data_IF_266631248143
#
_entry.id   IF_266631248143
#
_cell.length_a   1.000
_cell.length_b   1.000
_cell.length_c   1.000
_cell.angle_alpha   90.00
_cell.angle_beta   90.00
_cell.angle_gamma   90.00
#
_symmetry.space_group_name_H-M   'P 1'
#
loop_
_entity.id
_entity.type
_entity.pdbx_description
1 polymer ?
#
# COMPACT_ATOMS: atom_id res chain seq x y z
N UNK A 1 -8.66 17.48 20.51
CA UNK A 1 -7.96 16.46 20.27
C UNK A 1 -7.37 17.29 18.32
N UNK A 2 -6.48 16.95 17.93
CA UNK A 2 -6.09 17.17 16.62
C UNK A 2 -6.22 15.82 16.08
N UNK A 3 -5.84 15.80 14.33
CA UNK A 3 -5.67 14.99 13.87
C UNK A 3 -4.87 13.83 14.01
N UNK A 4 -3.55 14.01 14.59
CA UNK A 4 -2.25 13.12 15.39
C UNK A 4 -2.32 12.33 16.18
N UNK A 5 -3.14 13.14 17.57
CA UNK A 5 -3.66 12.65 18.59
C UNK A 5 -4.75 11.47 18.41
N UNK A 6 -5.41 11.38 17.46
CA UNK A 6 -6.68 10.79 17.05
C UNK A 6 -6.13 9.41 16.27
N UNK A 7 -5.03 9.53 15.00
CA UNK A 7 -4.35 8.48 14.94
C UNK A 7 -3.30 8.12 15.97
N UNK A 8 -2.72 8.16 16.86
CA UNK A 8 -1.91 7.94 17.71
C UNK A 8 -3.44 7.07 18.80
N UNK A 9 -4.21 7.40 19.23
CA UNK A 9 -5.32 6.64 19.97
C UNK A 9 -5.62 5.69 19.19
N UNK A 10 -5.32 5.01 17.94
CA UNK A 10 -6.04 4.22 17.07
C UNK A 10 -4.96 3.75 16.78
N UNK A 11 -4.07 3.89 16.56
CA UNK A 11 -2.82 2.81 16.57
C UNK A 11 -2.13 2.30 17.77
N UNK A 12 -2.48 2.99 19.18
CA UNK A 12 -2.27 2.11 20.39
C UNK A 12 -2.85 0.95 20.45
N UNK A 13 -4.77 1.05 20.02
CA UNK A 13 -5.41 -0.03 20.27
C UNK A 13 -4.26 -1.82 19.71
N UNK A 14 -3.70 -1.22 18.98
CA UNK A 14 -2.85 -2.58 18.77
C UNK A 14 -1.54 -2.74 19.52
N UNK A 15 -1.61 -3.92 20.34
CA UNK A 15 -0.25 -4.24 21.71
C UNK A 15 0.93 -4.41 20.73
N UNK A 16 1.93 -4.00 22.18
CA UNK A 16 3.13 -4.31 21.36
C UNK A 16 3.49 -5.42 20.95
N UNK A 17 3.12 -6.48 21.84
CA UNK A 17 3.56 -8.13 21.46
C UNK A 17 2.12 -8.89 20.51
N UNK A 18 1.46 -7.86 20.10
CA UNK A 18 0.84 -8.51 18.26
C UNK A 18 1.91 -8.82 17.57
N UNK A 19 2.19 -10.30 16.91
CA UNK A 19 2.65 -10.52 16.03
C UNK A 19 2.47 -9.58 14.19
N UNK A 20 1.30 -9.04 14.11
CA UNK A 20 0.79 -8.67 13.27
C UNK A 20 1.07 -7.01 12.97
N UNK A 21 1.67 -6.28 14.22
CA UNK A 21 1.43 -5.07 14.63
C UNK A 21 1.58 -4.56 13.69
N UNK A 22 2.79 -4.20 12.79
CA UNK A 22 3.41 -3.24 12.25
C UNK A 22 1.70 -3.36 10.96
N UNK A 23 1.55 -4.46 10.17
CA UNK A 23 0.51 -5.25 9.20
C UNK A 23 -0.65 -4.03 9.25
N UNK A 24 -0.86 -4.73 11.10
CA UNK A 24 -2.42 -3.97 11.49
C UNK A 24 -2.51 -2.50 11.46
N UNK A 25 -1.34 -2.04 11.48
CA UNK A 25 -1.24 -0.38 11.67
C UNK A 25 -1.19 0.06 11.31
N UNK A 26 -0.76 -0.60 10.04
CA UNK A 26 -0.23 -0.05 8.66
C UNK A 26 -1.68 0.31 7.55
N UNK A 27 -2.75 -1.05 8.20
CA UNK A 27 -3.81 -0.69 7.32
C UNK A 27 -5.38 0.04 8.16
N UNK A 28 -4.87 -0.10 9.40
CA UNK A 28 -5.98 1.00 10.23
C UNK A 28 -5.09 2.69 9.90
N UNK A 29 -3.87 2.47 9.38
CA UNK A 29 -3.16 3.98 9.02
C UNK A 29 -3.92 4.59 7.73
N UNK A 30 -4.26 4.03 7.16
CA UNK A 30 -4.74 3.80 5.59
C UNK A 30 -6.37 3.67 5.49
N UNK A 31 -7.15 3.00 6.04
CA UNK A 31 -8.42 3.11 6.10
C UNK A 31 -9.16 3.66 7.46
N UNK A 32 -8.19 4.02 8.22
CA UNK A 32 -8.98 5.24 9.19
C UNK A 32 -8.31 6.33 8.49
N UNK A 33 -7.66 6.58 8.09
CA UNK A 33 -7.38 7.63 7.42
C UNK A 33 -8.18 8.56 6.65
N UNK A 34 -9.07 7.72 5.92
CA UNK A 34 -9.80 7.85 5.17
C UNK A 34 -11.29 8.46 6.18
N UNK A 35 -11.28 7.90 7.44
CA UNK A 35 -12.53 8.09 7.98
C UNK A 35 -12.10 9.57 9.18
N UNK A 36 -11.00 9.79 8.71
CA UNK A 36 -10.10 10.80 10.19
C UNK A 36 -10.89 12.14 9.50
N UNK A 37 -10.98 12.94 8.58
CA UNK A 37 -11.79 14.08 7.96
C UNK A 37 -13.22 13.96 9.44
N UNK A 38 -14.01 12.76 9.14
CA UNK A 38 -15.54 12.46 9.51
C UNK A 38 -14.86 12.11 11.16
N UNK A 39 -14.15 11.52 12.00
CA UNK A 39 -13.44 11.73 13.20
C UNK A 39 -12.83 13.16 13.80
N UNK A 40 -12.46 13.97 12.78
CA UNK A 40 -12.01 15.18 13.24
C UNK A 40 -12.99 16.22 13.53
N UNK A 41 -14.44 16.24 12.51
CA UNK A 41 -15.64 16.66 12.82
C UNK A 41 -16.32 16.08 14.32
N UNK A 42 -16.20 14.60 14.70
CA UNK A 42 -16.83 13.94 15.33
C UNK A 42 -16.42 14.22 16.65
N UNK A 43 -15.20 14.48 16.99
CA UNK A 43 -14.65 14.92 18.24
C UNK A 43 -14.11 13.82 19.29
N UNK A 44 -13.37 14.18 20.55
CA UNK A 44 -13.21 12.97 21.76
C UNK A 44 -14.73 12.12 21.96
N UNK A 45 -15.73 12.48 21.96
CA UNK A 45 -16.73 11.70 22.56
C UNK A 45 -16.79 10.42 21.79
N UNK A 46 -16.97 10.33 20.42
CA UNK A 46 -17.02 9.71 19.15
C UNK A 46 -15.84 8.43 19.34
N UNK A 47 -15.05 9.16 20.00
CA UNK A 47 -13.68 8.11 19.88
C UNK A 47 -13.39 6.77 20.73
N UNK A 48 -14.38 6.07 21.74
CA UNK A 48 -14.42 5.41 22.90
C UNK A 48 -15.49 4.22 21.64
N UNK A 49 -15.92 4.76 21.37
CA UNK A 49 -16.84 3.66 20.03
C UNK A 49 -16.34 3.16 19.09
N UNK A 50 -15.48 4.10 18.42
CA UNK A 50 -14.35 3.52 17.36
C UNK A 50 -13.26 2.51 17.71
N UNK A 51 -12.97 3.16 18.73
CA UNK A 51 -11.75 2.19 19.58
C UNK A 51 -12.07 1.20 19.60
N UNK A 52 -13.63 0.89 20.46
CA UNK A 52 -14.26 -0.48 20.53
C UNK A 52 -14.79 -1.50 19.63
N UNK A 53 -14.97 -0.85 18.44
CA UNK A 53 -15.20 -1.33 16.98
C UNK A 53 -13.28 -2.17 16.77
N UNK A 54 -12.75 -1.38 16.17
CA UNK A 54 -11.31 -1.36 15.83
C UNK A 54 -10.43 -2.59 16.97
N UNK A 55 -10.38 -2.46 18.13
CA UNK A 55 -9.86 -3.33 18.98
C UNK A 55 -10.82 -4.88 19.17
N UNK A 56 -11.86 -5.07 18.48
CA UNK A 56 -12.36 -6.29 18.07
C UNK A 56 -11.35 -7.28 17.13
N UNK A 57 -10.66 -8.53 17.89
CA UNK A 57 -9.87 -9.52 17.15
C UNK A 57 -11.00 -10.47 15.90
N UNK A 58 -12.21 -10.35 15.99
CA UNK A 58 -13.01 -10.63 15.07
C UNK A 58 -13.05 -10.03 13.82
N UNK A 59 -13.05 -8.89 13.83
CA UNK A 59 -12.31 -8.25 12.56
C UNK A 59 -11.21 -8.26 11.41
N UNK A 60 -10.28 -8.96 12.20
CA UNK A 60 -8.68 -9.56 11.70
C UNK A 60 -9.48 -10.59 11.22
N UNK A 61 -8.62 -10.97 9.69
CA UNK A 61 -8.68 -12.46 9.00
C UNK A 61 -7.15 -12.00 8.25
N UNK A 62 -7.10 -14.03 8.44
CA UNK A 62 -5.52 -14.57 8.65
C UNK A 62 -5.57 -14.49 6.64
N UNK A 63 -4.48 -14.18 5.72
CA UNK A 63 -4.50 -14.10 5.11
C UNK A 63 -3.30 -14.59 4.59
N UNK A 64 -2.74 -15.02 3.06
CA UNK A 64 -1.55 -15.33 2.48
C UNK A 64 -0.49 -14.40 1.88
N UNK A 65 -1.07 -13.52 2.07
CA UNK A 65 -0.19 -12.23 1.83
C UNK A 65 0.78 -11.75 2.49
N UNK A 66 1.93 -10.70 2.46
CA UNK A 66 2.85 -10.41 3.12
C UNK A 66 2.25 -9.52 4.14
N UNK A 67 0.93 -9.57 4.76
CA UNK A 67 1.08 -8.44 5.51
C UNK A 67 0.04 -9.99 6.44
N UNK A 68 -0.21 -11.24 6.30
CA UNK A 68 -0.10 -12.03 6.90
C UNK A 68 -1.43 -12.16 7.79
N UNK A 69 -2.70 -11.07 7.66
CA UNK A 69 -3.44 -10.30 8.60
C UNK A 69 -4.45 -9.30 6.82
N UNK A 70 -5.43 -9.37 7.41
CA UNK A 70 -6.47 -8.15 6.55
C UNK A 70 -7.29 -8.01 7.55
N UNK A 71 -8.16 -6.49 7.27
CA UNK A 71 -8.95 -5.89 8.21
C UNK A 71 -10.44 -6.25 7.60
N UNK A 72 -11.20 -6.79 8.04
CA UNK A 72 -12.65 -7.08 7.14
C UNK A 72 -13.28 -5.89 7.54
N UNK A 73 -13.20 -4.69 6.47
CA UNK A 73 -13.50 -3.64 6.52
C UNK A 73 -14.75 -3.34 6.20
N UNK A 74 -15.67 -4.31 5.78
CA UNK A 74 -16.92 -4.57 5.32
C UNK A 74 -17.51 -4.93 6.93
N UNK A 75 -17.22 -5.58 7.42
CA UNK A 75 -17.78 -5.98 9.04
C UNK A 75 -17.47 -4.39 9.76
N UNK A 76 -15.94 -3.99 9.97
CA UNK A 76 -16.27 -2.64 10.46
C UNK A 76 -17.39 -1.84 10.15
N UNK A 77 -17.19 -1.61 9.09
CA UNK A 77 -18.11 -0.46 7.97
C UNK A 77 -19.48 -0.49 9.15
N UNK A 78 -20.21 -2.01 8.99
CA UNK A 78 -21.05 -2.62 9.17
C UNK A 78 -21.58 -2.29 10.94
N UNK A 79 -20.31 -2.34 11.61
CA UNK A 79 -20.50 -1.76 12.96
C UNK A 79 -20.75 -0.52 13.15
N UNK A 80 -19.68 -0.11 12.72
CA UNK A 80 -20.08 1.41 12.79
C UNK A 80 -21.40 2.11 12.67
N UNK A 81 -22.18 1.83 11.67
CA UNK A 81 -23.68 2.04 11.76
C UNK A 81 -24.62 1.63 12.16
N UNK A 82 -24.40 -0.16 13.38
CA UNK A 82 -25.65 -0.59 14.55
C UNK A 82 -25.62 0.76 15.34
N UNK A 83 -26.95 0.33 16.46
CA UNK A 83 -26.88 1.60 17.17
C UNK A 83 -26.33 1.17 18.73
N UNK A 84 -25.39 0.70 18.86
CA UNK A 84 -24.38 0.05 20.13
C UNK A 84 -23.44 -0.75 19.35
N UNK A 85 -22.23 -0.38 20.43
CA UNK A 85 -21.06 -1.47 20.09
C UNK A 85 -21.01 -2.67 20.51
N UNK A 86 -20.08 -3.53 20.79
CA UNK A 86 -19.92 -5.24 21.41
C UNK A 86 -19.91 -4.81 22.59
N UNK A 87 -19.41 -3.74 23.71
CA UNK A 87 -19.36 -3.47 24.74
C UNK A 87 -20.74 -2.33 24.91
N UNK A 88 -21.45 -2.62 24.57
CA UNK A 88 -22.78 -1.39 24.54
C UNK A 88 -22.56 -0.08 24.64
N UNK A 89 -21.57 0.48 24.66
CA UNK A 89 -21.57 1.79 23.65
C UNK A 89 -22.21 2.08 23.04
N UNK A 90 -23.12 3.32 23.25
CA UNK A 90 -24.38 3.87 22.08
C UNK A 90 -23.06 4.38 21.26
N UNK A 91 -24.08 3.81 19.64
CA UNK A 91 -23.67 4.81 18.11
C UNK A 91 -23.66 6.46 18.17
N UNK A 92 -22.86 6.99 18.44
CA UNK A 92 -22.96 8.54 18.68
C UNK A 92 -23.28 9.13 17.34
N UNK A 93 -23.18 8.38 16.16
CA UNK A 93 -23.51 8.46 14.63
C UNK A 93 -25.11 9.01 14.71
N UNK A 94 -25.22 10.25 14.17
CA UNK A 94 -27.01 10.24 13.84
C UNK A 94 -27.42 9.50 12.55
N UNK A 95 -28.51 9.11 12.25
CA UNK A 95 -28.85 7.78 11.14
C UNK A 95 -28.55 9.02 9.72
N UNK A 96 -28.42 9.75 9.68
CA UNK A 96 -27.78 10.67 8.52
C UNK A 96 -25.95 10.28 8.39
N UNK A 97 -25.30 10.44 9.36
CA UNK A 97 -24.01 10.25 9.63
C UNK A 97 -23.94 8.36 8.86
N UNK A 98 -24.95 7.65 9.76
CA UNK A 98 -25.29 6.80 9.76
C UNK A 98 -25.48 6.28 7.64
N UNK A 99 -26.05 6.74 7.56
CA UNK A 99 -26.41 6.43 6.00
C UNK A 99 -25.29 6.74 5.01
N UNK A 100 -24.70 8.05 5.48
CA UNK A 100 -23.32 8.38 4.75
C UNK A 100 -22.57 7.28 4.73
N UNK A 101 -21.95 6.74 5.85
CA UNK A 101 -20.97 5.46 6.02
C UNK A 101 -21.66 4.36 5.51
N UNK A 102 -22.80 4.01 5.56
CA UNK A 102 -23.19 2.82 4.44
C UNK A 102 -23.42 3.20 2.93
N UNK A 103 -23.47 3.99 2.61
CA UNK A 103 -22.74 4.35 1.03
C UNK A 103 -22.13 4.54 0.48
N UNK A 104 -20.81 5.01 1.45
CA UNK A 104 -19.23 4.64 1.51
C UNK A 104 -18.93 3.31 0.92
N UNK A 105 -19.31 2.68 2.52
CA UNK A 105 -19.05 0.94 1.94
C UNK A 105 -20.08 0.52 1.46
N UNK A 106 -21.15 0.77 0.89
CA UNK A 106 -22.06 -0.08 -0.76
C UNK A 106 -22.57 -1.14 0.61
N UNK A 107 -23.16 -0.92 1.95
CA UNK A 107 -23.88 -1.41 2.79
C UNK A 107 -24.89 -1.30 2.04
N UNK A 108 -25.37 -2.30 1.23
CA UNK A 108 -26.59 -2.23 0.10
C UNK A 108 -28.22 -2.11 0.87
N UNK A 109 -28.02 -3.43 1.93
CA UNK A 109 -29.42 -3.81 2.65
C UNK A 109 -30.02 -2.48 3.22
N UNK A 110 -28.62 -1.66 4.22
CA UNK A 110 -28.58 -1.03 5.02
C UNK A 110 -29.07 0.40 4.75
N UNK A 111 -28.27 1.16 3.87
CA UNK A 111 -28.70 2.09 2.53
C UNK A 111 -30.36 2.10 2.55
N UNK A 112 -30.64 0.58 2.20
CA UNK A 112 -32.28 0.80 1.73
C UNK A 112 -33.20 0.55 3.43
N UNK A 113 -32.40 -0.07 4.27
CA UNK A 113 -33.56 0.16 5.49
C UNK A 113 -33.56 1.56 6.06
N UNK A 114 -32.01 2.56 6.26
CA UNK A 114 -32.02 3.99 6.66
C UNK A 114 -32.77 4.76 5.52
N UNK A 115 -32.34 4.85 4.29
CA UNK A 115 -33.58 5.27 3.31
C UNK A 115 -35.37 5.39 3.47
N UNK A 116 -35.90 3.95 3.87
CA UNK A 116 -36.90 4.20 4.18
C UNK A 116 -36.99 4.41 5.54
N UNK A 117 -36.49 4.49 6.50
CA UNK A 117 -36.83 5.40 7.68
C UNK A 117 -36.63 6.58 7.22
N UNK A 118 -35.66 7.52 6.85
CA UNK A 118 -35.91 8.77 6.37
C UNK A 118 -37.42 8.93 5.68
N UNK A 119 -37.62 8.23 4.60
CA UNK A 119 -39.04 8.42 4.40
C UNK A 119 -40.47 8.22 5.27
N UNK A 120 -40.12 7.38 6.13
CA UNK A 120 -41.05 7.53 7.18
C UNK A 120 -41.16 8.63 8.23
N UNK A 121 -39.93 9.18 8.63
CA UNK A 121 -39.95 10.39 9.39
C UNK A 121 -40.25 11.86 8.53
N UNK A 122 -40.32 11.30 7.63
CA UNK A 122 -40.60 13.03 6.32
C UNK A 122 -42.05 12.49 5.80
N UNK A 123 -42.73 11.14 6.27
CA UNK A 123 -44.53 11.14 6.60
C UNK A 123 -44.22 11.33 4.67
N UNK A 124 -43.50 10.36 4.07
CA UNK A 124 -43.96 10.10 2.60
C UNK A 124 -44.39 9.04 1.96
N UNK A 125 -45.33 9.38 1.25
CA UNK A 125 -46.03 8.04 0.68
C UNK A 125 -46.19 8.17 -0.56
N UNK A 126 -45.92 6.74 -1.11
CA UNK A 126 -45.34 6.30 -2.51
C UNK A 126 -46.28 6.77 -3.59
N UNK A 127 -46.79 7.52 -3.46
CA UNK A 127 -47.56 8.51 -4.53
C UNK A 127 -46.90 9.84 -4.77
N UNK A 128 -46.44 10.13 -3.73
CA UNK A 128 -45.84 11.73 -3.44
C UNK A 128 -44.54 11.93 -4.29
N UNK A 129 -44.24 11.71 -5.72
CA UNK A 129 -43.15 12.16 -6.31
C UNK A 129 -42.64 13.40 -5.99
N UNK A 130 -42.98 14.42 -5.95
CA UNK A 130 -42.43 15.94 -5.11
C UNK A 130 -41.68 15.75 -4.08
N UNK A 131 -42.26 15.01 -2.83
CA UNK A 131 -41.80 14.86 -1.63
C UNK A 131 -40.43 13.70 -1.91
N UNK A 132 -41.02 12.66 -2.21
CA UNK A 132 -39.84 11.72 -2.76
C UNK A 132 -38.36 12.38 -3.69
N UNK A 133 -38.90 13.51 -4.13
CA UNK A 133 -37.51 14.14 -4.97
C UNK A 133 -36.98 15.11 -3.97
N UNK A 134 -37.45 15.58 -3.05
CA UNK A 134 -37.01 16.72 -1.99
C UNK A 134 -35.96 15.98 -1.08
N UNK A 135 -36.72 14.47 -0.44
CA UNK A 135 -36.08 13.58 0.33
C UNK A 135 -34.78 13.19 -0.25
N UNK A 136 -34.64 12.70 -1.49
CA UNK A 136 -33.40 12.24 -2.41
C UNK A 136 -32.49 13.47 -2.50
N UNK A 137 -33.14 14.74 -2.84
CA UNK A 137 -31.94 15.34 -2.68
C UNK A 137 -31.93 16.14 -1.22
N UNK A 138 -32.25 15.83 -0.44
CA UNK A 138 -31.81 16.34 1.23
C UNK A 138 -30.93 14.89 1.84
N UNK A 139 -31.30 13.75 1.00
CA UNK A 139 -29.75 12.73 1.83
C UNK A 139 -28.53 12.75 0.43
N UNK A 140 -29.01 13.20 -1.01
CA UNK A 140 -27.95 13.28 -1.55
C UNK A 140 -26.51 14.17 -1.20
N UNK A 141 -26.45 14.56 0.30
CA UNK A 141 -25.47 15.95 0.92
C UNK A 141 -25.89 17.09 0.46
N UNK A 142 -26.00 17.84 1.34
CA UNK A 142 -25.86 19.46 1.27
C UNK A 142 -24.59 20.32 1.62
N UNK A 143 -23.26 19.99 1.38
CA UNK A 143 -22.43 21.09 1.03
C UNK A 143 -21.15 20.93 0.03
N UNK A 144 -21.08 19.89 -0.12
CA UNK A 144 -20.06 19.18 -1.25
C UNK A 144 -20.46 18.14 -1.83
N UNK A 145 -21.13 17.44 -3.07
CA UNK A 145 -22.26 16.16 -2.72
C UNK A 145 -21.20 15.26 -2.62
N UNK A 146 -21.41 14.61 -2.12
CA UNK A 146 -20.98 13.25 -1.31
C UNK A 146 -21.02 12.05 -3.19
N UNK A 147 -20.40 12.14 -3.63
CA UNK A 147 -20.88 11.23 -4.98
C UNK A 147 -21.78 9.78 -4.74
N UNK A 148 -21.02 9.19 -3.23
CA UNK A 148 -21.40 8.03 -3.19
C UNK A 148 -23.27 8.03 -2.85
N UNK A 149 -23.13 9.37 -1.92
CA UNK A 149 -24.71 9.36 -1.38
C UNK A 149 -25.64 9.71 -2.62
N UNK A 150 -25.17 10.57 -3.43
CA UNK A 150 -25.62 10.96 -4.61
C UNK A 150 -26.06 9.76 -5.74
N UNK A 151 -25.10 9.08 -6.04
CA UNK A 151 -25.56 7.48 -6.64
C UNK A 151 -26.82 6.84 -5.84
N UNK A 152 -26.34 6.63 -4.50
CA UNK A 152 -27.62 6.06 -3.75
C UNK A 152 -28.48 6.11 -3.50
N UNK A 153 -28.94 7.11 -3.22
CA UNK A 153 -30.12 8.12 -2.91
C UNK A 153 -31.07 8.11 -4.39
N UNK A 154 -30.41 7.94 -5.80
CA UNK A 154 -31.23 7.90 -6.75
C UNK A 154 -31.42 6.75 -7.76
N UNK A 155 -30.43 5.79 -7.43
CA UNK A 155 -30.63 4.35 -7.28
C UNK A 155 -32.01 3.76 -6.41
N UNK A 156 -31.65 3.53 -5.21
CA UNK A 156 -32.70 2.95 -4.51
C UNK A 156 -34.09 4.06 -4.83
N UNK A 157 -33.38 5.49 -4.90
CA UNK A 157 -35.39 6.06 -5.57
C UNK A 157 -35.99 5.59 -6.36
N UNK A 158 -35.02 5.19 -7.64
CA UNK A 158 -36.01 4.82 -9.17
C UNK A 158 -35.11 5.56 -9.70
N UNK A 159 -34.94 6.76 -9.10
CA UNK A 159 -34.12 8.45 -10.03
C UNK A 159 -32.87 8.24 -10.43
N UNK A 160 -32.71 7.31 -10.80
CA UNK A 160 -31.31 6.92 -11.59
C UNK A 160 -31.03 7.80 -12.87
N UNK A 161 -32.04 8.00 -13.54
CA UNK A 161 -32.27 8.80 -14.95
C UNK A 161 -31.99 9.80 -14.73
N UNK A 162 -32.06 10.79 -13.46
CA UNK A 162 -31.69 12.16 -13.36
C UNK A 162 -30.48 12.34 -13.24
N UNK A 163 -29.47 11.26 -13.17
CA UNK A 163 -28.21 11.61 -13.05
C UNK A 163 -27.36 11.45 -14.97
N UNK A 164 -26.65 12.26 -14.92
CA UNK A 164 -25.79 12.25 -15.84
C UNK A 164 -24.45 10.92 -16.27
N UNK A 165 -25.00 9.81 -16.35
CA UNK A 165 -24.36 8.87 -16.32
C UNK A 165 -23.88 8.38 -17.81
N UNK A 166 -23.71 9.94 -18.78
CA UNK A 166 -22.74 9.83 -19.80
C UNK A 166 -22.90 8.53 -20.43
N UNK A 167 -24.22 7.52 -20.42
CA UNK A 167 -24.17 6.44 -21.72
C UNK A 167 -23.34 5.26 -20.77
N UNK A 168 -22.86 5.50 -19.63
CA UNK A 168 -22.67 4.22 -18.65
C UNK A 168 -23.79 3.24 -18.07
N UNK A 169 -23.20 2.24 -18.06
CA UNK A 169 -24.16 0.72 -17.12
C UNK A 169 -24.25 1.80 -15.73
N UNK A 170 -25.50 2.10 -14.74
CA UNK A 170 -25.81 2.19 -13.68
C UNK A 170 -24.47 1.89 -12.56
N UNK A 171 -23.90 0.26 -12.69
CA UNK A 171 -23.17 0.03 -12.08
C UNK A 171 -21.25 0.35 -12.60
N UNK A 172 -21.42 0.49 -13.59
CA UNK A 172 -19.98 1.30 -13.87
C UNK A 172 -19.89 2.61 -13.81
N UNK A 173 -20.85 3.95 -13.32
CA UNK A 173 -21.04 4.93 -13.23
C UNK A 173 -20.54 4.66 -11.64
N UNK A 174 -21.20 4.01 -11.06
CA UNK A 174 -21.38 3.79 -9.51
C UNK A 174 -19.74 3.53 -9.08
N UNK A 175 -19.07 2.08 -9.81
CA UNK A 175 -17.68 2.55 -9.52
C UNK A 175 -16.81 2.98 -9.92
N UNK A 176 -17.12 3.98 -11.09
CA UNK A 176 -16.53 5.32 -11.46
C UNK A 176 -16.86 6.45 -9.97
N UNK A 177 -17.71 6.30 -9.81
CA UNK A 177 -18.13 7.23 -8.48
C UNK A 177 -17.51 7.24 -7.18
N UNK A 178 -17.25 5.39 -7.22
CA UNK A 178 -16.65 5.08 -5.49
C UNK A 178 -14.92 5.15 -6.09
N UNK A 179 -14.43 5.32 -7.38
CA UNK A 179 -12.96 4.55 -7.78
C UNK A 179 -12.17 6.31 -7.43
N UNK A 180 -12.93 7.37 -8.36
CA UNK A 180 -12.81 8.51 -9.37
C UNK A 180 -12.80 9.89 -8.67
N UNK A 181 -14.61 9.86 -8.68
CA UNK A 181 -14.95 10.65 -8.09
C UNK A 181 -15.43 11.40 -6.93
N UNK A 182 -15.10 10.09 -5.96
CA UNK A 182 -15.19 10.72 -4.62
C UNK A 182 -13.53 11.19 -3.49
N UNK A 183 -13.77 11.90 -3.44
CA UNK A 183 -12.39 12.24 -2.34
C UNK A 183 -12.49 11.57 -1.21
N UNK A 184 -13.64 10.49 -1.01
CA UNK A 184 -13.75 9.63 0.12
C UNK A 184 -13.52 7.85 -0.67
N UNK A 185 -12.76 8.07 -1.92
CA UNK A 185 -12.52 7.11 -2.01
C UNK A 185 -12.59 5.75 -0.77
N UNK A 186 -13.35 4.26 -1.30
CA UNK A 186 -13.38 2.92 -0.85
C UNK A 186 -13.30 1.70 -1.20
N UNK A 187 -12.31 1.12 -0.85
CA UNK A 187 -11.96 -0.22 -1.52
C UNK A 187 -13.29 -1.19 -1.68
N UNK A 188 -13.93 -0.66 -0.77
CA UNK A 188 -15.37 -1.99 -0.50
C UNK A 188 -16.14 -1.16 -1.29
N UNK A 189 -16.31 0.22 -1.47
CA UNK A 189 -16.94 0.11 -2.63
C UNK A 189 -16.66 -0.15 -4.27
N UNK A 190 -15.75 -0.03 -4.50
CA UNK A 190 -14.81 -0.63 -5.71
C UNK A 190 -15.15 -2.07 -5.50
N UNK A 191 -15.16 -2.91 -4.90
CA UNK A 191 -15.30 -4.18 -4.64
C UNK A 191 -16.51 -4.40 -4.98
N UNK A 192 -17.37 -4.24 -4.23
CA UNK A 192 -19.00 -4.08 -4.41
C UNK A 192 -19.29 -3.80 -6.06
N UNK A 193 -18.79 -2.52 -6.59
CA UNK A 193 -19.65 -2.56 -7.76
C UNK A 193 -18.62 -2.82 -9.00
N UNK A 194 -17.34 -3.82 -9.05
CA UNK A 194 -16.80 -4.42 -9.59
C UNK A 194 -17.28 -5.68 -9.91
N UNK A 195 -17.61 -6.12 -8.77
CA UNK A 195 -18.68 -7.67 -8.54
C UNK A 195 -20.01 -7.42 -9.32
N UNK A 196 -20.69 -6.43 -8.77
CA UNK A 196 -22.01 -5.81 -9.94
C UNK A 196 -21.23 -5.96 -10.80
N UNK A 197 -20.50 -4.69 -11.72
CA UNK A 197 -20.24 -5.34 -13.26
C UNK A 197 -19.87 -6.63 -13.50
N UNK A 198 -19.06 -6.96 -13.09
CA UNK A 198 -18.72 -8.29 -13.81
C UNK A 198 -19.99 -9.74 -13.39
N UNK A 199 -21.15 -9.38 -12.92
CA UNK A 199 -22.04 -10.32 -12.67
C UNK A 199 -23.15 -9.85 -14.23
N UNK A 200 -22.57 -8.94 -14.93
CA UNK A 200 -23.43 -8.37 -15.36
C UNK A 200 -23.35 -9.20 -17.29
N UNK A 201 -24.12 -9.54 -17.58
CA UNK A 201 -24.28 -10.44 -19.02
C UNK A 201 -23.92 -9.72 -20.08
N UNK A 202 -22.98 -10.38 -21.07
CA UNK A 202 -22.61 -9.45 -21.99
C UNK A 202 -23.58 -8.97 -23.07
N UNK A 203 -24.85 -9.05 -23.08
CA UNK A 203 -25.65 -8.25 -23.73
C UNK A 203 -25.42 -6.81 -22.88
N UNK A 204 -25.11 -6.89 -21.85
CA UNK A 204 -25.33 -5.67 -21.62
C UNK A 204 -23.98 -4.35 -21.21
N UNK A 205 -22.84 -5.64 -21.00
CA UNK A 205 -21.70 -4.73 -21.00
C UNK A 205 -20.48 -6.10 -21.59
N UNK A 206 -19.97 -5.54 -22.56
CA UNK A 206 -19.13 -6.96 -22.74
C UNK A 206 -17.89 -6.65 -21.51
N UNK A 207 -16.90 -8.28 -21.80
CA UNK A 207 -15.60 -8.15 -21.32
C UNK A 207 -14.50 -7.59 -22.21
N UNK A 208 -14.74 -6.86 -22.93
CA UNK A 208 -13.32 -6.00 -23.18
C UNK A 208 -14.28 -4.77 -22.72
N UNK A 209 -15.51 -3.84 -22.56
CA UNK A 209 -15.97 -2.88 -21.77
C UNK A 209 -15.93 -2.77 -20.18
N UNK A 210 -15.86 -4.16 -20.04
CA UNK A 210 -15.64 -4.60 -18.17
C UNK A 210 -13.86 -4.46 -18.01
N UNK A 211 -12.96 -4.86 -18.60
CA UNK A 211 -11.73 -4.68 -18.83
C UNK A 211 -11.06 -3.43 -18.84
N UNK A 212 -11.72 -2.93 -19.87
CA UNK A 212 -11.37 -1.27 -20.08
C UNK A 212 -11.66 -0.41 -19.05
N UNK A 213 -13.07 -0.64 -18.48
CA UNK A 213 -13.54 0.11 -16.88
C UNK A 213 -12.67 0.13 -16.00
N UNK A 214 -12.33 -1.20 -15.51
CA UNK A 214 -11.44 -1.37 -15.16
C UNK A 214 -10.21 -0.88 -14.93
N UNK A 215 -9.50 -1.16 -16.32
CA UNK A 215 -8.20 -0.80 -15.97
C UNK A 215 -8.16 0.71 -16.14
N UNK A 216 -9.12 1.49 -16.71
CA UNK A 216 -9.54 3.53 -16.31
C UNK A 216 -9.30 3.49 -15.03
N UNK A 217 -9.97 2.63 -14.13
CA UNK A 217 -9.86 2.80 -12.77
C UNK A 217 -8.50 2.76 -11.86
N UNK A 218 -7.95 1.22 -12.47
CA UNK A 218 -6.41 0.89 -11.92
C UNK A 218 -5.60 2.00 -12.43
N UNK A 219 -5.71 2.65 -13.26
CA UNK A 219 -4.14 3.72 -14.06
C UNK A 219 -4.85 5.19 -13.21
N UNK A 220 -5.86 5.39 -12.81
CA UNK A 220 -6.37 6.48 -11.73
C UNK A 220 -5.84 6.23 -10.65
N UNK A 221 -5.93 4.84 -9.97
CA UNK A 221 -6.05 4.98 -8.43
C UNK A 221 -4.37 4.83 -7.91
N UNK A 222 -3.49 4.46 -9.52
CA UNK A 222 -1.19 4.30 -9.29
C UNK A 222 -1.72 6.09 -9.11
N UNK A 223 -2.15 7.07 -9.54
CA UNK A 223 -1.67 8.28 -9.12
C UNK A 223 -2.24 8.89 -7.35
N UNK A 224 -3.24 8.45 -7.67
CA UNK A 224 -4.11 9.36 -6.75
C UNK A 224 -3.52 9.20 -5.25
N UNK A 225 -3.37 10.23 -4.40
CA UNK A 225 -2.54 10.52 -3.36
C UNK A 225 -4.14 9.97 -2.05
N UNK A 226 -4.92 9.57 -2.73
CA UNK A 226 -6.11 8.62 -1.58
C UNK A 226 -5.31 6.98 -1.21
N UNK A 227 -6.46 6.05 -0.82
CA UNK A 227 -6.04 5.01 -0.26
C UNK A 227 -5.36 4.12 -1.53
N UNK A 228 -4.39 3.88 -0.85
CA UNK A 228 -3.46 2.86 -2.07
C UNK A 228 -4.29 1.17 -1.79
N UNK A 229 -5.07 0.87 -1.10
CA UNK A 229 -5.77 0.11 -1.07
C UNK A 229 -6.67 -0.63 -2.21
N UNK A 230 -7.95 0.47 -2.46
CA UNK A 230 -8.12 0.73 -4.08
C UNK A 230 -7.57 0.32 -5.58
N UNK A 231 -5.96 0.55 -5.29
CA UNK A 231 -4.76 0.14 -6.33
C UNK A 231 -4.57 -1.21 -6.07
N UNK A 232 -3.91 -1.33 -5.16
CA UNK A 232 -4.22 -2.97 -4.63
C UNK A 232 -5.33 -3.69 -5.21
N UNK A 233 -6.44 -3.77 -4.77
CA UNK A 233 -7.30 -4.54 -5.45
C UNK A 233 -7.52 -4.36 -6.43
N UNK A 234 -7.37 -3.50 -7.84
CA UNK A 234 -7.34 -3.20 -8.83
C UNK A 234 -6.56 -4.18 -9.42
N UNK A 235 -5.07 -4.61 -8.98
CA UNK A 235 -3.78 -4.85 -8.97
C UNK A 235 -4.07 -6.45 -9.17
N UNK A 236 -4.90 -6.79 -7.96
CA UNK A 236 -5.16 -8.21 -7.91
C UNK A 236 -6.32 -8.78 -8.73
N UNK A 237 -7.21 -8.10 -9.22
CA UNK A 237 -8.18 -8.52 -10.12
C UNK A 237 -7.85 -8.57 -11.34
N UNK A 238 -6.26 -7.67 -12.12
CA UNK A 238 -6.38 -7.37 -13.37
C UNK A 238 -5.34 -9.12 -12.99
N UNK A 239 -5.12 -9.07 -14.83
CA UNK A 239 -3.80 -10.63 -15.00
C UNK A 239 -3.25 -10.00 -15.72
N UNK A 240 -1.63 -10.87 -15.02
CA UNK A 240 -0.61 -10.72 -15.08
C UNK A 240 -0.24 -9.90 -16.57
N UNK A 241 -1.03 -10.75 -17.88
CA UNK A 241 -0.43 -10.72 -19.09
C UNK A 241 -0.99 -8.95 -19.46
N UNK A 242 -1.94 -8.14 -19.07
CA UNK A 242 -2.31 -7.00 -18.83
C UNK A 242 -1.03 -6.12 -18.02
N UNK A 243 -0.14 -6.42 -16.97
CA UNK A 243 0.53 -5.84 -16.96
C UNK A 243 1.70 -4.55 -17.23
N UNK A 244 1.52 -5.02 -18.55
CA UNK A 244 2.85 -4.18 -19.49
C UNK A 244 1.82 -2.81 -20.14
N UNK A 245 0.62 -3.30 -20.31
CA UNK A 245 -0.45 -1.97 -20.84
C UNK A 245 -1.07 -1.40 -19.67
N UNK A 246 -0.88 -1.84 -18.01
CA UNK A 246 -1.19 -0.93 -17.18
C UNK A 246 0.00 -0.15 -16.77
N UNK A 247 1.20 -0.84 -17.19
CA UNK A 247 2.57 0.11 -16.90
C UNK A 247 2.67 1.47 -18.00
N UNK A 248 2.03 1.28 -19.09
CA UNK A 248 2.27 1.56 -19.97
C UNK A 248 1.07 3.35 -20.18
N UNK A 249 0.18 2.51 -19.37
CA UNK A 249 -1.41 3.55 -19.54
C UNK A 249 -0.81 4.18 -18.50
N UNK A 250 -0.38 4.07 -17.41
CA UNK A 250 -0.03 4.37 -15.85
C UNK A 250 1.10 5.77 -16.36
N UNK A 251 2.28 5.00 -17.11
CA UNK A 251 2.86 6.44 -17.31
C UNK A 251 2.79 7.59 -18.57
N UNK A 252 1.38 7.27 -19.48
CA UNK A 252 1.51 7.93 -19.99
C UNK A 252 0.57 9.09 -19.40
N UNK A 253 -0.36 8.56 -18.44
CA UNK A 253 -1.24 9.48 -17.84
C UNK A 253 -0.49 10.40 -16.68
N UNK A 254 0.20 9.91 -15.97
CA UNK A 254 0.67 10.28 -14.80
C UNK A 254 2.25 10.85 -14.77
N UNK A 255 2.79 10.11 -16.06
CA UNK A 255 4.23 11.00 -16.32
C UNK A 255 5.29 10.09 -14.90
N UNK A 256 5.03 8.96 -14.30
CA UNK A 256 6.23 8.34 -13.76
C UNK A 256 5.06 7.05 -13.33
N UNK A 257 5.50 6.23 -13.04
CA UNK A 257 5.19 4.49 -12.73
C UNK A 257 4.28 4.80 -11.54
N UNK A 258 3.15 5.33 -11.23
CA UNK A 258 2.37 5.73 -9.65
C UNK A 258 2.33 4.52 -9.23
N UNK A 259 2.06 3.07 -10.13
CA UNK A 259 1.87 1.42 -9.91
C UNK A 259 2.77 1.47 -8.86
N UNK A 260 4.33 1.76 -9.41
CA UNK A 260 5.03 0.82 -8.50
C UNK A 260 5.56 2.17 -7.14
N UNK A 261 5.23 3.39 -7.00
CA UNK A 261 5.04 4.16 -5.84
C UNK A 261 4.08 2.93 -4.93
N UNK A 262 3.00 3.11 -5.29
CA UNK A 262 1.50 2.83 -4.44
C UNK A 262 2.15 1.23 -3.79
N UNK A 263 2.40 0.12 -4.64
CA UNK A 263 3.38 -0.90 -3.71
C UNK A 263 4.09 -1.13 -3.31
N UNK A 264 4.81 0.02 -3.04
CA UNK A 264 6.09 0.27 -2.45
C UNK A 264 5.54 1.32 -1.12
N UNK A 265 4.77 2.02 -1.33
CA UNK A 265 3.96 2.53 0.27
C UNK A 265 3.32 1.60 1.05
N UNK A 266 2.60 0.46 0.27
CA UNK A 266 1.61 -0.52 1.06
C UNK A 266 3.00 -1.61 1.27
N UNK A 267 4.19 -1.81 1.32
CA UNK A 267 5.19 -2.50 1.55
C UNK A 267 4.76 -3.72 0.45
N UNK A 268 3.29 -4.17 -0.40
CA UNK A 268 3.73 -4.86 -1.28
C UNK A 268 4.72 -5.32 -2.46
N UNK A 269 5.83 -5.75 -1.85
CA UNK A 269 7.32 -6.09 -2.13
C UNK A 269 6.78 -6.92 -3.61
N UNK A 270 5.95 -7.60 -3.59
CA UNK A 270 5.84 -9.71 -4.60
C UNK A 270 5.34 -8.50 -5.77
N UNK A 271 3.85 -7.69 -5.28
CA UNK A 271 3.30 -7.08 -6.38
C UNK A 271 4.40 -6.19 -7.08
N UNK A 272 4.74 -5.05 -6.45
CA UNK A 272 6.15 -4.64 -6.81
C UNK A 272 7.18 -5.50 -7.60
N UNK A 273 7.34 -6.24 -7.30
CA UNK A 273 8.73 -6.98 -8.20
C UNK A 273 7.87 -7.30 -9.78
N UNK A 274 6.60 -7.58 -9.26
CA UNK A 274 5.53 -8.28 -10.48
C UNK A 274 5.50 -7.31 -11.81
N UNK A 275 5.33 -6.17 -11.44
CA UNK A 275 4.88 -4.70 -12.45
C UNK A 275 6.68 -4.30 -12.83
N UNK A 276 7.68 -4.72 -11.81
CA UNK A 276 8.42 -4.00 -12.21
C UNK A 276 9.43 -4.67 -12.97
N UNK A 277 9.50 -6.40 -13.49
CA UNK A 277 9.73 -6.99 -14.16
C UNK A 277 9.00 -7.24 -15.32
N UNK A 278 7.95 -6.49 -15.65
CA UNK A 278 7.84 -6.44 -17.10
C UNK A 278 8.18 -4.89 -17.82
N UNK A 279 9.18 -4.36 -16.82
CA UNK A 279 9.80 -2.82 -17.66
C UNK A 279 11.13 -3.18 -18.17
N UNK A 280 11.55 -2.34 -19.10
CA UNK A 280 12.71 -2.19 -20.14
C UNK A 280 13.37 -1.55 -19.29
N UNK A 281 14.81 -1.80 -19.63
CA UNK A 281 15.29 -0.18 -19.13
C UNK A 281 15.52 0.65 -19.72
N UNK A 282 15.19 1.02 -20.78
CA UNK A 282 14.15 1.82 -21.56
C UNK A 282 13.40 2.59 -21.13
N UNK A 283 12.56 2.11 -20.49
CA UNK A 283 11.62 2.71 -20.17
C UNK A 283 12.03 3.04 -18.58
N UNK A 284 12.64 2.86 -18.10
CA UNK A 284 12.99 3.85 -16.59
C UNK A 284 13.91 4.76 -16.72
N UNK A 285 13.45 5.85 -16.31
CA UNK A 285 14.69 6.82 -16.09
C UNK A 285 15.18 6.49 -14.99
N UNK A 286 16.47 6.72 -14.50
CA UNK A 286 17.78 6.46 -13.69
C UNK A 286 17.14 6.96 -11.98
N UNK A 287 16.68 8.41 -12.48
CA UNK A 287 16.27 9.31 -11.39
C UNK A 287 14.91 8.55 -10.62
N UNK A 288 13.93 7.58 -11.16
CA UNK A 288 12.80 7.19 -10.82
C UNK A 288 13.34 5.62 -10.13
N UNK A 289 14.09 5.23 -11.13
CA UNK A 289 15.29 4.31 -10.06
C UNK A 289 15.90 4.26 -9.27
N UNK A 290 16.42 5.00 -9.00
CA UNK A 290 17.05 5.25 -7.87
C UNK A 290 16.13 5.53 -6.38
N UNK A 291 14.78 6.67 -6.60
CA UNK A 291 13.81 6.74 -6.30
C UNK A 291 13.11 5.74 -5.33
N UNK A 292 13.35 4.55 -6.20
CA UNK A 292 12.55 3.38 -5.72
C UNK A 292 13.30 2.41 -4.54
N UNK A 293 14.20 2.26 -5.18
CA UNK A 293 15.59 1.65 -4.37
C UNK A 293 15.49 2.44 -2.95
N UNK A 294 15.69 3.48 -2.53
CA UNK A 294 15.40 4.63 -1.68
C UNK A 294 13.79 4.17 -0.68
N UNK A 295 12.60 4.54 -1.68
CA UNK A 295 11.79 4.52 -1.31
C UNK A 295 11.04 2.87 -0.69
N UNK A 296 12.18 1.98 -0.62
CA UNK A 296 12.33 0.60 0.06
C UNK A 296 12.38 0.41 1.53
N UNK A 297 13.23 1.39 2.19
CA UNK A 297 13.17 2.36 3.35
C UNK A 297 13.61 0.25 3.88
N UNK A 298 14.50 0.39 3.80
CA UNK A 298 15.02 -0.75 5.02
C UNK A 298 15.31 -0.62 6.40
N UNK A 299 15.50 0.84 6.64
CA UNK A 299 15.53 0.95 7.39
C UNK A 299 14.46 1.20 8.76
N UNK A 300 13.85 1.10 7.86
CA UNK A 300 11.85 1.23 8.91
C UNK A 300 11.17 -0.18 8.77
N UNK A 301 11.80 -1.14 7.88
CA UNK A 301 11.12 -2.27 7.90
C UNK A 301 11.89 -3.29 9.22
N UNK A 302 10.84 -4.08 9.32
CA UNK A 302 10.64 -5.17 10.57
C UNK A 302 10.08 -6.56 10.19
N UNK A 303 10.33 -7.52 11.15
CA UNK A 303 9.77 -8.54 11.01
C UNK A 303 10.03 -9.02 9.52
N UNK A 304 8.74 -9.71 8.94
CA UNK A 304 8.71 -10.47 7.76
C UNK A 304 8.99 -9.06 6.45
N UNK A 305 8.81 -7.84 6.84
CA UNK A 305 8.69 -6.72 5.70
C UNK A 305 10.35 -6.93 4.98
N UNK A 306 11.10 -6.65 6.32
CA UNK A 306 12.94 -6.45 6.29
C UNK A 306 12.96 -7.47 5.09
N UNK A 307 12.80 -9.10 5.20
CA UNK A 307 12.99 -9.48 4.23
C UNK A 307 12.58 -10.21 2.97
N UNK A 308 11.43 -9.16 3.40
CA UNK A 308 10.87 -9.21 1.50
C UNK A 308 11.65 -7.82 0.86
N UNK A 309 11.74 -7.30 1.79
CA UNK A 309 12.27 -5.99 1.51
C UNK A 309 13.80 -6.14 0.85
N UNK A 310 14.34 -6.52 1.55
CA UNK A 310 15.37 -6.76 1.07
C UNK A 310 15.99 -7.69 -0.34
N UNK A 311 14.86 -8.31 0.06
CA UNK A 311 14.70 -9.63 -1.06
C UNK A 311 14.42 -8.72 -2.90
N UNK A 312 14.01 -7.76 -2.24
CA UNK A 312 13.22 -6.72 -3.70
C UNK A 312 14.52 -5.72 -3.85
N UNK A 313 15.13 -5.53 -3.19
CA UNK A 313 16.12 -4.47 -3.14
C UNK A 313 16.97 -4.93 -3.92
N UNK A 314 17.62 -6.62 -3.72
CA UNK A 314 18.62 -7.43 -4.32
C UNK A 314 17.94 -7.09 -5.40
N UNK A 315 17.06 -7.52 -5.92
CA UNK A 315 16.14 -8.31 -7.08
C UNK A 315 16.13 -7.01 -8.45
N UNK A 316 16.04 -6.14 -7.59
CA UNK A 316 16.34 -4.91 -8.51
C UNK A 316 17.71 -4.30 -8.87
N UNK A 317 18.33 -4.45 -7.86
CA UNK A 317 20.32 -4.17 -8.04
C UNK A 317 20.23 -5.28 -9.28
N UNK A 318 20.21 -6.31 -8.69
CA UNK A 318 20.52 -7.60 -9.89
C UNK A 318 20.07 -7.86 -10.88
N UNK A 319 19.31 -7.44 -11.43
CA UNK A 319 18.53 -7.32 -12.47
C UNK A 319 19.04 -7.29 -13.86
N UNK A 320 19.35 -8.60 -14.35
CA UNK A 320 19.92 -8.43 -15.76
C UNK A 320 19.86 -7.28 -17.12
N UNK A 321 20.54 -6.18 -17.65
CA UNK A 321 20.28 -5.21 -18.21
C UNK A 321 19.97 -4.26 -17.63
N UNK A 322 20.02 -4.13 -16.26
CA UNK A 322 19.84 -2.49 -15.86
C UNK A 322 21.03 -2.39 -15.28
N UNK A 323 22.32 -3.10 -15.80
CA UNK A 323 23.43 -2.23 -15.64
C UNK A 323 24.24 -0.90 -15.00
N UNK A 324 23.37 0.09 -16.36
CA UNK A 324 23.91 1.52 -16.37
C UNK A 324 23.05 2.03 -15.39
N UNK A 325 22.32 1.24 -14.75
CA UNK A 325 21.21 2.37 -13.60
C UNK A 325 22.00 1.65 -12.36
N UNK A 326 22.18 0.38 -11.87
CA UNK A 326 22.99 -0.38 -11.01
C UNK A 326 24.06 0.92 -10.56
N UNK A 327 25.09 1.23 -11.77
CA UNK A 327 26.26 1.99 -11.78
C UNK A 327 25.64 3.25 -11.29
N UNK A 328 25.02 4.14 -11.55
CA UNK A 328 24.70 5.51 -11.46
C UNK A 328 24.18 5.42 -10.23
N UNK A 329 22.89 4.43 -9.41
CA UNK A 329 22.88 4.80 -7.64
C UNK A 329 23.91 4.22 -7.01
N UNK A 330 24.60 3.57 -7.87
CA UNK A 330 26.49 2.65 -6.84
C UNK A 330 27.23 4.43 -6.84
N UNK A 331 26.70 5.42 -8.08
CA UNK A 331 27.84 6.23 -7.67
C UNK A 331 26.93 7.28 -6.72
N UNK A 332 25.91 7.44 -6.51
CA UNK A 332 24.44 8.14 -5.98
C UNK A 332 25.16 7.43 -4.08
N UNK A 333 25.28 6.25 -4.14
CA UNK A 333 25.64 5.89 -2.61
C UNK A 333 26.94 5.92 -2.17
N UNK A 334 28.10 5.96 -3.04
CA UNK A 334 29.42 5.62 -2.77
C UNK A 334 30.30 6.87 -2.64
N UNK A 335 29.73 7.82 -3.81
CA UNK A 335 30.97 9.03 -4.48
C UNK A 335 30.51 10.06 -2.95
N UNK A 336 31.53 11.09 -2.90
CA UNK A 336 31.46 12.10 -2.16
C UNK A 336 30.02 13.22 -2.33
N UNK A 337 30.12 13.70 -3.55
CA UNK A 337 29.22 14.39 -4.00
C UNK A 337 27.83 14.71 -4.47
N UNK A 338 27.10 13.40 -3.62
CA UNK A 338 26.06 12.93 -3.81
C UNK A 338 24.95 13.30 -2.49
N UNK A 339 23.27 13.25 -3.42
CA UNK A 339 22.44 13.62 -2.35
C UNK A 339 22.53 12.55 -1.60
N UNK A 340 23.04 11.12 -1.79
CA UNK A 340 22.27 10.00 -1.71
C UNK A 340 22.95 9.04 -0.62
N UNK A 341 24.21 9.30 -0.24
CA UNK A 341 24.90 8.88 0.23
C UNK A 341 24.96 8.52 1.40
N UNK A 342 24.61 6.92 1.70
CA UNK A 342 24.76 5.63 2.88
C UNK A 342 23.00 5.61 3.17
N UNK A 343 22.41 5.23 2.26
CA UNK A 343 21.09 5.29 1.82
C UNK A 343 20.89 4.00 1.77
N UNK A 344 21.48 3.13 1.44
CA UNK A 344 21.64 1.58 0.61
C UNK A 344 22.37 0.86 2.00
N UNK A 345 23.78 1.07 2.19
CA UNK A 345 24.49 0.30 2.64
C UNK A 345 24.27 0.53 4.27
N UNK A 346 24.46 1.60 4.80
CA UNK A 346 24.15 1.77 6.43
C UNK A 346 22.92 1.09 6.80
N UNK A 347 21.82 1.03 6.11
CA UNK A 347 20.33 0.11 6.54
C UNK A 347 20.42 -1.13 6.64
N UNK A 348 21.33 -1.88 5.52
CA UNK A 348 21.86 -3.29 5.26
C UNK A 348 22.67 -3.71 6.64
N UNK A 349 23.60 -2.71 6.85
CA UNK A 349 24.87 -3.42 7.97
C UNK A 349 23.64 -3.40 9.38
N UNK A 350 22.95 -2.55 9.25
CA UNK A 350 22.39 -2.32 11.09
C UNK A 350 21.22 -3.41 11.02
N UNK A 351 20.78 -3.73 10.16
CA UNK A 351 19.84 -4.79 10.12
C UNK A 351 20.84 -6.40 10.14
N UNK A 352 21.92 -6.29 9.83
CA UNK A 352 22.90 -7.72 9.81
C UNK A 352 22.37 -8.32 8.46
N UNK A 353 22.31 -7.62 7.67
CA UNK A 353 22.10 -8.43 5.95
C UNK A 353 23.38 -8.07 5.66
N UNK A 354 24.49 -8.80 5.57
CA UNK A 354 26.00 -8.55 5.16
C UNK A 354 26.14 -9.62 4.22
N UNK A 355 25.40 -10.36 3.87
CA UNK A 355 25.34 -10.97 2.20
C UNK A 355 24.99 -9.89 1.47
N UNK A 356 24.04 -9.34 1.85
CA UNK A 356 23.91 -8.35 0.56
C UNK A 356 24.96 -7.23 0.33
N UNK A 357 25.73 -6.71 1.41
CA UNK A 357 26.19 -5.63 1.59
C UNK A 357 27.16 -6.26 0.52
N UNK A 358 27.92 -7.45 1.15
CA UNK A 358 29.01 -8.21 -0.08
C UNK A 358 28.43 -7.83 -1.74
N UNK A 359 27.63 -8.41 -1.57
CA UNK A 359 26.94 -8.79 -3.24
C UNK A 359 27.10 -7.02 -3.57
N UNK A 360 26.42 -6.02 -3.19
CA UNK A 360 26.46 -4.52 -3.56
C UNK A 360 27.82 -3.88 -3.60
N UNK A 361 29.16 -4.35 -3.38
CA UNK A 361 30.21 -3.89 -2.93
C UNK A 361 31.19 -4.96 -4.19
N UNK A 362 30.54 -5.75 -4.55
CA UNK A 362 31.73 -6.87 -5.54
C UNK A 362 30.55 -6.30 -7.12
N UNK A 363 29.82 -5.83 -7.37
CA UNK A 363 29.15 -5.01 -8.22
C UNK A 363 29.57 -3.59 -7.96
N UNK A 364 29.88 -2.99 -7.30
CA UNK A 364 30.51 -1.56 -7.64
C UNK A 364 31.95 -1.55 -8.34
N UNK A 365 32.47 -0.68 -8.99
CA UNK A 365 34.16 -0.67 -9.41
C UNK A 365 35.15 -0.14 -8.27
N UNK A 366 36.02 -0.47 -8.71
CA UNK A 366 37.38 0.17 -7.70
C UNK A 366 37.39 1.20 -7.71
N UNK A 367 36.90 2.49 -7.82
CA UNK A 367 36.91 3.90 -7.49
C UNK A 367 35.69 4.19 -6.87
N UNK A 368 34.22 3.69 -7.13
CA UNK A 368 33.21 3.56 -5.76
C UNK A 368 33.18 3.36 -4.70
N UNK A 369 34.26 1.78 -4.66
CA UNK A 369 35.02 1.04 -3.23
C UNK A 369 35.59 2.12 -2.52
N UNK A 370 36.74 2.69 -2.93
CA UNK A 370 37.74 3.36 -2.60
C UNK A 370 37.19 5.02 -2.06
N UNK A 371 35.89 5.07 -3.01
CA UNK A 371 35.44 6.18 -2.19
C UNK A 371 34.49 6.09 -1.55
N UNK A 372 33.67 5.07 -1.04
CA UNK A 372 33.12 4.47 0.07
C UNK A 372 34.16 4.62 1.18
N UNK A 373 35.05 3.68 0.99
CA UNK A 373 36.08 2.29 2.15
C UNK A 373 36.66 4.32 3.03
N UNK A 374 36.95 5.54 2.34
CA UNK A 374 37.38 6.66 2.41
C UNK A 374 36.28 7.83 3.43
N UNK A 375 34.92 7.24 3.65
CA UNK A 375 33.71 8.13 3.86
C UNK A 375 33.61 7.73 5.59
N UNK A 376 32.79 8.63 5.81
CA UNK A 376 31.92 8.64 7.33
C UNK A 376 31.29 7.55 7.76
N UNK A 377 30.73 7.03 6.22
CA UNK A 377 30.11 5.82 6.31
C UNK A 377 30.59 4.78 6.51
N UNK A 378 31.50 4.82 5.78
CA UNK A 378 32.44 3.46 6.15
C UNK A 378 32.54 3.25 7.48
N UNK A 379 33.27 4.35 7.94
CA UNK A 379 33.98 4.83 9.35
C UNK A 379 32.67 4.03 10.64
N UNK A 380 31.67 4.65 10.48
CA UNK A 380 30.45 3.92 11.23
C UNK A 380 29.95 2.70 11.05
N UNK A 381 29.75 2.41 9.54
CA UNK A 381 29.75 0.37 9.67
C UNK A 381 31.00 -0.03 10.47
N UNK A 382 31.91 0.29 10.10
CA UNK A 382 33.61 -0.64 11.17
C UNK A 382 33.29 -0.31 12.35
N UNK A 383 32.90 0.69 12.97
CA UNK A 383 32.31 0.82 14.77
C UNK A 383 30.91 0.33 14.82
N UNK A 384 30.41 -0.44 13.89
CA UNK A 384 29.42 -1.15 14.02
C UNK A 384 30.41 -2.95 14.49
N UNK A 385 30.15 -3.18 13.48
CA UNK A 385 31.12 -4.23 13.01
C UNK A 385 32.05 -4.73 14.05
N UNK A 386 32.89 -3.48 14.36
CA UNK A 386 34.61 -3.96 15.66
C UNK A 386 33.19 -3.72 16.95
N UNK A 387 32.10 -3.69 16.80
CA UNK A 387 31.35 -4.00 18.67
C UNK A 387 31.13 -5.78 18.31
N UNK A 388 30.59 -6.51 17.67
CA UNK A 388 30.67 -7.81 17.80
C UNK A 388 30.81 -8.82 16.00
N UNK A 389 31.15 -8.64 15.19
CA UNK A 389 31.50 -9.38 14.08
C UNK A 389 32.61 -8.92 13.95
N UNK A 390 33.55 -9.31 14.17
CA UNK A 390 35.14 -9.47 13.65
C UNK A 390 35.46 -10.45 12.23
N UNK A 391 34.18 -11.20 11.99
CA UNK A 391 34.50 -11.87 10.18
C UNK A 391 33.69 -11.19 9.70
N UNK A 392 33.15 -10.57 9.75
CA UNK A 392 32.35 -9.24 8.72
C UNK A 392 33.34 -8.06 8.56
N UNK A 393 33.84 -7.89 9.49
CA UNK A 393 34.69 -6.74 9.63
C UNK A 393 36.41 -6.66 9.10
N UNK A 394 36.80 -8.02 9.48
CA UNK A 394 37.49 -8.71 8.58
C UNK A 394 37.49 -8.35 7.28
N UNK A 395 36.24 -9.03 6.30
CA UNK A 395 35.67 -8.70 5.11
C UNK A 395 35.84 -7.51 4.27
N UNK A 396 35.51 -6.73 5.26
CA UNK A 396 34.73 -5.50 5.01
C UNK A 396 35.77 -4.55 4.43
N UNK A 397 36.91 -4.90 5.79
CA UNK A 397 37.96 -4.10 5.55
C UNK A 397 39.30 -4.30 4.46
N UNK A 398 39.08 -5.53 3.73
CA UNK A 398 39.55 -6.14 2.73
C UNK A 398 39.16 -5.63 1.53
N UNK A 399 37.96 -4.79 1.75
CA UNK A 399 37.75 -3.94 0.21
C UNK A 399 38.59 -2.63 0.50
N UNK A 400 38.99 -2.04 1.40
CA UNK A 400 39.69 -0.73 1.42
C UNK A 400 41.23 -0.74 1.27
N UNK A 401 41.61 -2.94 1.26
CA UNK A 401 43.05 -3.07 1.08
C UNK A 401 43.50 -3.51 -0.07
N UNK A 402 42.27 -4.21 -1.15
CA UNK A 402 42.52 -4.32 -2.25
C UNK A 402 42.95 -3.48 -2.95
N UNK A 403 41.80 -1.92 -3.04
CA UNK A 403 42.48 -1.06 -3.96
C UNK A 403 43.75 -0.03 -4.19
N UNK A 404 44.43 -1.07 -3.10
CA UNK A 404 46.09 -0.44 -3.34
C UNK A 404 46.91 -1.12 -4.38
N UNK A 405 46.33 -1.99 -5.38
CA UNK A 405 47.10 -3.38 -5.78
C UNK A 405 47.08 -3.38 -7.27
N UNK A 406 46.00 -2.16 -7.91
CA UNK A 406 45.59 -2.24 -9.37
C UNK A 406 46.83 -1.72 -10.12
N UNK A 407 47.78 -1.25 -9.78
CA UNK A 407 48.76 -0.61 -10.86
C UNK A 407 50.32 -1.41 -11.02
N UNK A 408 49.60 -2.49 -10.55
CA UNK A 408 50.67 -4.15 -11.17
C UNK A 408 50.41 -5.09 -11.04
N UNK A 409 49.84 -5.59 -11.88
CA UNK A 409 50.09 -6.80 -12.64
C UNK A 409 48.94 -7.26 -13.97
N UNK A 410 49.60 -8.24 -14.75
CA UNK A 410 49.28 -8.63 -15.87
C UNK A 410 48.63 -10.08 -15.68
N UNK A 411 47.67 -9.87 -16.01
CA UNK A 411 47.01 -11.50 -16.89
C UNK A 411 47.39 -12.54 -15.74
N UNK A 412 46.07 -13.07 -14.88
CA UNK A 412 45.75 -14.49 -14.88
C UNK A 412 44.14 -14.88 -14.85
N UNK A 413 43.90 -15.67 -15.11
CA UNK A 413 42.05 -16.19 -15.68
C UNK A 413 41.39 -16.30 -14.52
N UNK A 414 40.20 -16.32 -14.11
CA UNK A 414 39.20 -16.26 -13.43
C UNK A 414 38.87 -17.85 -13.36
N UNK A 415 38.57 -18.28 -11.94
CA UNK A 415 37.48 -19.59 -12.75
C UNK A 415 35.94 -19.43 -13.22
N UNK A 416 36.00 -19.85 -14.28
CA UNK A 416 34.26 -20.57 -14.38
C UNK A 416 33.90 -21.12 -13.14
N UNK A 417 32.86 -20.91 -12.81
CA UNK A 417 31.78 -21.42 -11.64
C UNK A 417 30.11 -20.70 -11.83
N UNK A 418 29.46 -21.31 -12.59
CA UNK A 418 28.26 -21.62 -12.61
C UNK A 418 27.63 -21.85 -10.97
N UNK A 419 26.67 -20.74 -10.25
CA UNK A 419 26.35 -21.08 -9.62
C UNK A 419 24.46 -20.61 -9.68
N UNK A 420 23.72 -21.34 -10.06
CA UNK A 420 22.42 -21.23 -10.03
C UNK A 420 22.30 -22.53 -8.70
N UNK A 421 21.27 -22.45 -8.34
CA UNK A 421 21.09 -22.72 -6.56
C UNK A 421 21.25 -22.14 -5.75
N UNK A 422 20.81 -21.24 -4.74
CA UNK A 422 21.02 -21.21 -3.33
C UNK A 422 20.25 -21.75 -2.64
N UNK A 423 20.47 -22.79 -2.15
CA UNK A 423 19.27 -23.26 -0.79
C UNK A 423 19.51 -22.51 0.40
N UNK A 424 17.90 -22.10 1.01
CA UNK A 424 17.62 -21.24 1.80
C UNK A 424 17.81 -22.34 3.19
N UNK A 425 18.88 -22.16 4.15
CA UNK A 425 18.82 -23.31 5.54
C UNK A 425 18.27 -22.31 6.47
N UNK A 426 17.08 -22.98 7.39
CA UNK A 426 16.55 -22.16 8.88
C UNK A 426 17.43 -21.88 9.71
N UNK A 427 17.39 -20.44 9.85
CA UNK A 427 17.99 -20.22 11.04
C UNK A 427 17.44 -21.51 12.28
N UNK A 428 18.23 -21.62 13.32
CA UNK A 428 17.70 -22.05 14.83
C UNK A 428 17.73 -21.44 15.66
N UNK A 429 16.80 -21.27 16.66
CA UNK A 429 16.74 -20.54 17.88
C UNK A 429 18.20 -21.31 18.90
N UNK A 430 18.50 -20.22 19.55
CA UNK A 430 19.28 -20.58 20.48
C UNK A 430 18.76 -19.53 21.84
N UNK A 431 17.79 -20.63 22.35
CA UNK A 431 17.57 -20.34 24.06
C UNK A 431 18.21 -21.01 24.74
N UNK A 432 19.53 -20.82 25.45
CA UNK A 432 20.31 -21.18 26.23
C UNK A 432 19.93 -21.12 27.98
N UNK A 433 19.26 -22.00 28.34
CA UNK A 433 18.62 -22.27 29.70
C UNK A 433 20.48 -22.18 30.32
N UNK A 434 20.06 -21.20 31.92
CA UNK A 434 21.49 -21.24 32.74
C UNK A 434 21.13 -21.86 34.24
N UNK A 435 21.47 -22.81 34.11
CA UNK A 435 21.40 -23.63 35.53
C UNK A 435 22.49 -23.37 35.80
N UNK A 436 22.62 -23.44 37.42
CA UNK A 436 24.07 -23.60 38.74
C UNK A 436 23.85 -22.40 39.88
N UNK A 437 23.55 -22.26 41.20
CA UNK A 437 23.52 -23.77 41.62
C UNK A 437 22.15 -23.71 42.61
#
# INVERSE_FOLDING_TARGET
MGCDELRKAVLSIIKDDDPYKESKQLQLKNWCGAFLEIFDSWGEKKLPFFLDILSNEEFWEKTDTIHGIKLNRRIVAKRMIEPKSSKGISNPLDDFDRYQVACWCCLEEDIISLFEHFKREDEINEVDSDALKKLVKSVSGSWYTDTMMQFWSHFISGYISELDLKGQHPYVFGLHRAAISSDRRRVEAVEFFWDKVQSLPESELSSQEKDEAFMRIAVHAAHDNGYPDVFEFCLSQISPDKYPELLKRDLEKNRYYGSLGRMLEMFNFDQFQRLFDCLEISDVQVGHYCTWLRCIKIESCSGQYLNAGVKLLMHMLMKDRFDSHRTLALNGEMMNNATYRGSLLVPLVEKGCMEQVWAILDKANSKQVKEFMSSKQAGYIRSLLEQGDNASLSKFLSYGSSVGVDLNQKSIPGPNGDLSEVKLSKMHDKSNIGLGE
#
